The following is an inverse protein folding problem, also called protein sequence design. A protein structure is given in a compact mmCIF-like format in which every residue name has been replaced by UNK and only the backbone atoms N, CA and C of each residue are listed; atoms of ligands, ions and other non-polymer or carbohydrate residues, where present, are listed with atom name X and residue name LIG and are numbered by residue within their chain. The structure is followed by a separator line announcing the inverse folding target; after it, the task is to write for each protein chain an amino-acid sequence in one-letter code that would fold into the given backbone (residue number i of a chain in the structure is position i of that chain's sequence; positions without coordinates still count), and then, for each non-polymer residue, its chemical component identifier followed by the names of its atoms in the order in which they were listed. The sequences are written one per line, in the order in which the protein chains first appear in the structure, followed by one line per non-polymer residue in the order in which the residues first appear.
data_IF_499808154821
#
_entry.id   IF_499808154821
#
_cell.length_a   1.000
_cell.length_b   1.000
_cell.length_c   1.000
_cell.angle_alpha   90.00
_cell.angle_beta   90.00
_cell.angle_gamma   90.00
#
_symmetry.space_group_name_H-M   'P 1'
#
loop_
_entity.id
_entity.type
_entity.pdbx_description
1 polymer ?
#
# COMPACT_ATOMS: atom_id res chain seq x y z
N UNK A 1 22.78 5.25 -16.97
CA UNK A 1 22.85 3.87 -16.78
C UNK A 1 22.33 3.34 -15.41
N UNK A 2 21.72 2.03 -15.56
CA UNK A 2 21.02 1.52 -13.95
C UNK A 2 22.87 0.76 -13.37
N UNK A 3 22.82 0.44 -12.25
CA UNK A 3 24.12 -0.48 -11.57
C UNK A 3 23.78 -1.65 -12.09
N UNK A 4 25.24 -2.51 -11.78
CA UNK A 4 25.18 -4.01 -12.27
C UNK A 4 23.93 -4.47 -11.01
N UNK A 5 23.53 -4.25 -9.85
CA UNK A 5 23.24 -4.82 -8.69
C UNK A 5 21.56 -4.80 -8.99
N UNK A 6 20.85 -3.85 -9.70
CA UNK A 6 19.76 -3.41 -10.50
C UNK A 6 19.14 -4.34 -11.50
N UNK A 7 18.08 -4.00 -10.93
CA UNK A 7 16.96 -5.15 -11.98
C UNK A 7 16.65 -4.64 -13.53
N UNK A 8 17.63 -4.95 -14.30
CA UNK A 8 17.21 -4.88 -15.80
C UNK A 8 16.61 -5.77 -16.50
N UNK A 9 15.32 -4.74 -17.15
CA UNK A 9 14.46 -5.17 -18.23
C UNK A 9 14.71 -6.35 -18.62
N UNK A 10 15.84 -6.48 -19.57
CA UNK A 10 16.06 -7.47 -20.22
C UNK A 10 17.10 -9.11 -19.58
N UNK A 11 16.37 -8.56 -17.99
CA UNK A 11 16.81 -10.01 -16.85
C UNK A 11 15.76 -10.51 -16.31
N UNK A 12 14.45 -9.74 -16.75
CA UNK A 12 13.34 -10.25 -16.22
C UNK A 12 12.91 -11.68 -16.39
N UNK A 13 12.16 -12.31 -15.69
CA UNK A 13 11.80 -13.91 -16.07
C UNK A 13 10.33 -13.73 -16.55
N UNK A 14 9.87 -12.77 -17.01
CA UNK A 14 9.09 -12.27 -17.80
C UNK A 14 7.14 -12.38 -17.12
N UNK A 15 6.33 -13.22 -17.66
CA UNK A 15 4.89 -13.12 -17.78
C UNK A 15 4.50 -14.04 -17.60
N UNK A 16 3.43 -14.65 -16.77
CA UNK A 16 2.98 -16.06 -17.49
C UNK A 16 2.26 -16.23 -18.93
N UNK A 17 1.70 -15.20 -18.90
CA UNK A 17 1.10 -15.91 -20.70
C UNK A 17 2.35 -15.13 -21.91
N UNK A 18 2.90 -15.33 -22.66
CA UNK A 18 3.77 -14.99 -23.58
C UNK A 18 3.19 -13.55 -24.09
N UNK A 19 3.73 -12.74 -24.32
CA UNK A 19 3.69 -11.51 -25.26
C UNK A 19 4.84 -11.08 -26.24
N UNK A 20 4.19 -10.55 -27.41
CA UNK A 20 5.44 -9.53 -27.70
C UNK A 20 6.28 -8.86 -27.26
N UNK A 21 7.20 -8.15 -27.52
CA UNK A 21 7.96 -6.82 -26.82
C UNK A 21 7.36 -5.73 -27.66
N UNK A 22 7.15 -4.73 -26.88
CA UNK A 22 6.30 -3.07 -27.76
C UNK A 22 7.47 -2.60 -27.87
N UNK A 23 7.46 -1.93 -29.02
CA UNK A 23 8.56 -1.18 -29.92
C UNK A 23 9.28 -0.42 -28.93
N UNK A 24 8.54 0.51 -28.19
CA UNK A 24 9.25 1.41 -27.13
C UNK A 24 9.23 1.40 -25.68
N UNK A 25 8.18 0.34 -25.46
CA UNK A 25 8.36 0.33 -23.64
C UNK A 25 8.76 -0.94 -23.26
N UNK A 26 9.38 -0.68 -22.43
CA UNK A 26 10.10 -2.22 -21.41
C UNK A 26 9.15 -2.68 -20.93
N UNK A 27 9.20 -4.03 -20.55
CA UNK A 27 8.16 -4.15 -19.71
C UNK A 27 7.71 -3.81 -18.46
N UNK A 28 8.35 -3.23 -17.41
CA UNK A 28 8.31 -2.81 -16.22
C UNK A 28 7.35 -1.32 -16.82
N UNK A 29 7.93 -0.82 -18.01
CA UNK A 29 6.80 0.56 -17.94
C UNK A 29 5.33 -0.28 -18.71
N UNK A 30 5.40 -1.47 -19.63
CA UNK A 30 3.91 -1.89 -19.76
C UNK A 30 3.16 -2.42 -18.44
N UNK A 31 4.02 -3.11 -16.97
CA UNK A 31 3.30 -3.21 -15.75
C UNK A 31 2.89 -1.95 -15.03
N UNK A 32 3.87 -0.61 -14.93
CA UNK A 32 3.29 0.27 -14.77
C UNK A 32 1.81 0.69 -15.31
N UNK A 33 1.88 0.96 -16.58
CA UNK A 33 0.75 1.32 -17.55
C UNK A 33 -0.54 -0.12 -17.11
N UNK A 34 -0.34 -1.03 -16.85
CA UNK A 34 -1.11 -1.73 -16.64
C UNK A 34 -1.86 -1.95 -15.24
N UNK A 35 -1.15 -1.49 -14.31
CA UNK A 35 -1.49 -1.15 -13.17
C UNK A 35 -2.09 0.44 -13.07
N UNK A 36 -2.14 0.93 -13.62
CA UNK A 36 -2.72 2.30 -13.75
C UNK A 36 -4.36 2.28 -14.24
N UNK A 37 -3.67 1.45 -14.69
CA UNK A 37 -5.39 1.24 -15.76
C UNK A 37 -5.85 0.24 -15.15
N UNK A 38 -5.95 -0.56 -14.17
CA UNK A 38 -6.77 -1.56 -13.71
C UNK A 38 -7.68 -1.20 -12.74
N UNK A 39 -8.85 -2.21 -12.16
CA UNK A 39 -9.77 -1.44 -11.19
C UNK A 39 -9.62 -1.05 -10.19
N UNK A 40 -8.74 -2.00 -9.74
CA UNK A 40 -8.21 -2.20 -8.71
C UNK A 40 -7.54 -0.63 -7.48
N UNK A 41 -6.69 -0.42 -8.81
CA UNK A 41 -6.18 1.04 -8.75
C UNK A 41 -6.78 2.12 -8.64
N UNK A 42 -7.68 2.10 -9.49
CA UNK A 42 -8.85 3.14 -9.53
C UNK A 42 -10.06 3.06 -7.97
N UNK A 43 -9.84 2.19 -7.35
CA UNK A 43 -11.00 1.58 -5.88
C UNK A 43 -10.14 2.91 -4.98
N UNK A 44 -8.87 2.65 -5.43
CA UNK A 44 -7.92 2.97 -4.02
C UNK A 44 -8.32 4.58 -3.52
N UNK A 45 -9.02 5.67 -4.90
CA UNK A 45 -9.12 6.58 -4.66
C UNK A 45 -10.57 6.96 -3.52
N UNK A 46 -11.11 6.03 -3.33
CA UNK A 46 -12.36 5.34 -2.51
C UNK A 46 -11.80 4.84 -1.30
N UNK A 47 -10.35 4.23 -1.27
CA UNK A 47 -10.38 3.74 0.10
C UNK A 47 -9.87 4.86 1.15
N UNK A 48 -10.04 4.18 2.56
CA UNK A 48 -9.11 5.52 3.66
C UNK A 48 -8.22 4.83 3.30
N UNK A 49 -7.05 5.72 3.47
CA UNK A 49 -5.75 5.72 4.14
C UNK A 49 -5.55 5.30 5.60
N UNK A 50 -5.82 7.02 6.49
CA UNK A 50 -6.06 7.44 7.89
C UNK A 50 -7.46 8.05 8.14
N UNK A 51 -7.84 9.37 7.72
CA UNK A 51 -8.99 9.54 7.91
C UNK A 51 -9.93 9.00 6.62
N UNK A 52 -11.11 9.39 6.86
CA UNK A 52 -11.99 8.92 6.09
C UNK A 52 -12.84 10.14 5.51
N UNK A 53 -13.36 9.78 4.50
CA UNK A 53 -14.06 11.31 3.71
C UNK A 53 -15.39 11.75 4.50
N UNK A 54 -15.36 11.81 5.88
CA UNK A 54 -16.04 12.47 6.51
C UNK A 54 -16.17 13.34 7.07
N UNK A 55 -14.46 13.47 7.40
CA UNK A 55 -13.54 14.88 7.54
C UNK A 55 -13.47 15.88 6.98
N UNK A 56 -13.02 15.65 5.78
CA UNK A 56 -12.53 16.80 4.26
C UNK A 56 -12.17 15.55 3.59
N UNK A 57 -12.14 16.12 2.72
CA UNK A 57 -12.04 15.66 0.78
C UNK A 57 -10.72 15.81 0.25
N UNK A 58 -10.35 16.70 1.35
CA UNK A 58 -8.77 17.04 0.67
C UNK A 58 -7.81 16.15 1.54
N UNK A 59 -8.17 15.39 2.37
CA UNK A 59 -7.20 14.43 3.17
C UNK A 59 -6.71 13.56 2.05
N UNK A 60 -5.29 13.28 2.38
CA UNK A 60 -5.24 11.84 1.65
C UNK A 60 -5.89 10.93 1.20
N UNK A 61 -6.46 10.37 0.23
CA UNK A 61 -6.99 8.71 0.21
C UNK A 61 -5.36 7.77 -0.67
N UNK A 62 -5.81 6.29 -0.55
CA UNK A 62 -4.72 5.01 -0.71
C UNK A 62 -4.45 5.67 -2.20
N UNK A 63 -4.92 6.27 -3.13
CA UNK A 63 -5.04 6.92 -4.03
C UNK A 63 -3.07 7.81 -4.63
N UNK A 64 -3.57 9.04 -3.38
CA UNK A 64 -2.91 10.13 -3.05
C UNK A 64 -1.36 9.81 -2.67
N UNK A 65 -1.62 8.66 -1.37
CA UNK A 65 -0.44 7.83 -1.17
C UNK A 65 0.36 7.22 -1.78
N UNK A 66 -0.31 6.32 -2.31
CA UNK A 66 0.58 5.80 -3.41
C UNK A 66 0.91 6.17 -4.85
N UNK A 67 0.79 7.54 -5.11
CA UNK A 67 1.28 8.13 -6.24
C UNK A 67 2.71 9.21 -4.98
N UNK A 68 2.15 9.80 -3.90
CA UNK A 68 3.62 10.07 -3.11
C UNK A 68 4.16 8.72 -2.89
N UNK A 69 4.21 7.44 -3.07
CA UNK A 69 5.39 6.46 -2.52
C UNK A 69 5.89 6.41 -4.09
N UNK A 70 5.21 6.32 -5.23
CA UNK A 70 5.87 6.20 -6.13
C UNK A 70 6.79 7.06 -6.57
N UNK A 71 6.23 8.35 -6.21
CA UNK A 71 7.39 9.52 -6.74
C UNK A 71 8.79 9.52 -5.85
N UNK A 72 8.78 9.41 -4.60
CA UNK A 72 9.96 9.12 -3.89
C UNK A 72 10.51 7.51 -4.28
N UNK A 73 9.71 6.58 -4.12
CA UNK A 73 10.43 5.18 -5.29
C UNK A 73 11.32 5.94 -6.28
N UNK A 74 10.95 6.66 -6.80
CA UNK A 74 11.69 7.13 -8.88
C UNK A 74 12.59 7.98 -8.19
N UNK A 75 12.93 8.89 -7.59
CA UNK A 75 14.05 9.54 -6.22
C UNK A 75 14.92 8.60 -6.15
N UNK A 76 14.68 8.63 -5.14
CA UNK A 76 15.29 7.10 -3.94
C UNK A 76 16.16 6.30 -4.75
N UNK A 77 15.40 5.90 -5.78
CA UNK A 77 15.72 4.41 -6.79
C UNK A 77 16.70 4.97 -8.03
N UNK A 78 16.63 6.29 -8.49
CA UNK A 78 17.08 7.27 -9.30
C UNK A 78 18.46 7.13 -8.86
N UNK A 79 18.38 7.53 -7.54
CA UNK A 79 19.72 8.22 -6.45
C UNK A 79 20.51 7.18 -6.33
N UNK A 80 19.77 5.97 -6.07
CA UNK A 80 21.03 4.48 -5.90
C UNK A 80 21.16 3.93 -7.09
N UNK A 81 21.18 4.36 -8.17
CA UNK A 81 21.23 4.08 -9.68
C UNK A 81 20.20 2.50 -10.29
N UNK A 82 19.28 2.68 -9.71
CA UNK A 82 18.11 1.50 -9.47
C UNK A 82 17.22 1.70 -10.66
N UNK A 83 16.76 0.52 -10.89
CA UNK A 83 15.56 0.61 -12.08
C UNK A 83 14.29 1.20 -11.76
N UNK A 84 14.41 2.58 -12.50
CA UNK A 84 13.23 3.58 -11.86
C UNK A 84 11.80 3.17 -12.05
N UNK A 85 11.81 2.29 -13.80
CA UNK A 85 10.83 1.87 -14.22
C UNK A 85 10.03 1.00 -13.24
N UNK A 86 10.74 -0.02 -12.79
CA UNK A 86 10.45 -1.23 -11.77
C UNK A 86 9.87 -0.93 -10.34
N UNK A 87 10.89 0.25 -9.95
CA UNK A 87 10.21 0.98 -8.64
C UNK A 87 9.12 1.50 -8.74
N UNK A 88 8.80 2.45 -9.83
CA UNK A 88 7.35 2.92 -10.18
C UNK A 88 6.42 2.14 -9.98
N UNK A 89 6.65 0.21 -11.21
CA UNK A 89 5.47 -0.60 -10.92
C UNK A 89 5.29 -1.10 -9.68
N UNK A 90 6.45 -1.36 -8.93
CA UNK A 90 6.24 -1.34 -7.29
C UNK A 90 5.00 -0.74 -6.71
N UNK A 91 5.84 0.42 -6.67
CA UNK A 91 4.82 1.68 -5.93
C UNK A 91 3.68 1.51 -6.21
N UNK A 92 3.02 1.68 -7.89
CA UNK A 92 1.76 1.98 -8.14
C UNK A 92 1.35 0.09 -7.36
N UNK A 93 1.63 -0.45 -6.86
CA UNK A 93 1.39 -1.90 -6.97
C UNK A 93 0.73 -2.42 -5.56
N UNK A 94 1.80 -1.65 -4.81
CA UNK A 94 2.01 -2.07 -2.77
C UNK A 94 0.31 -2.57 -2.45
N UNK A 95 -0.39 -1.26 -2.69
CA UNK A 95 -1.45 -0.79 -1.79
C UNK A 95 -2.67 -1.52 -2.63
N UNK A 96 -2.65 -2.18 -3.82
CA UNK A 96 -3.83 -2.58 -4.16
C UNK A 96 -4.95 -3.38 -3.85
N UNK A 97 -4.05 -4.38 -3.55
CA UNK A 97 -4.64 -5.60 -2.27
C UNK A 97 -5.88 -5.14 -1.31
N UNK A 98 -5.59 -3.90 -0.73
CA UNK A 98 -6.06 -3.69 0.70
C UNK A 98 -7.75 -3.68 0.46
N UNK A 99 -8.28 -3.71 1.76
CA UNK A 99 -9.79 -3.90 1.66
C UNK A 99 -10.03 -2.83 2.10
N UNK A 100 -11.52 -2.21 2.05
CA UNK A 100 -11.92 -0.61 2.97
C UNK A 100 -12.11 -0.78 3.94
N UNK A 101 -11.81 0.30 4.20
CA UNK A 101 -10.98 0.80 5.90
C UNK A 101 -9.58 0.19 6.48
N UNK A 102 -8.65 0.09 5.13
CA UNK A 102 -7.58 0.14 4.98
C UNK A 102 -7.27 -1.30 6.29
N UNK A 103 -5.94 -1.41 7.12
CA UNK A 103 -5.44 -1.76 7.97
C UNK A 103 -6.52 -2.37 9.23
N UNK A 104 -7.72 -1.54 9.56
CA UNK A 104 -8.60 -2.21 10.48
C UNK A 104 -9.67 -2.79 8.97
N UNK A 105 -10.30 -2.92 8.44
CA UNK A 105 -10.68 -3.96 7.78
C UNK A 105 -10.18 -5.18 7.42
N UNK A 106 -8.40 -5.30 6.62
CA UNK A 106 -7.53 -5.95 6.63
C UNK A 106 -7.93 -7.38 7.88
N UNK A 107 -7.77 -6.56 9.34
CA UNK A 107 -7.75 -7.47 10.60
C UNK A 107 -9.12 -7.62 10.55
N UNK A 108 -9.89 -7.38 10.50
CA UNK A 108 -11.22 -7.70 10.33
C UNK A 108 -11.61 -8.74 9.39
N UNK A 109 -11.84 -8.64 8.30
CA UNK A 109 -11.33 -10.01 7.01
C UNK A 109 -10.39 -11.11 7.54
N UNK A 110 -9.31 -11.12 8.15
CA UNK A 110 -8.54 -12.05 8.40
C UNK A 110 -9.14 -12.54 10.45
N UNK A 111 -9.18 -11.98 10.83
CA UNK A 111 -10.63 -12.41 11.71
C UNK A 111 -11.56 -13.33 11.20
N UNK A 112 -12.51 -12.68 10.84
CA UNK A 112 -13.21 -13.64 9.62
C UNK A 112 -12.72 -14.78 9.41
N UNK A 113 -11.96 -14.92 8.34
CA UNK A 113 -11.50 -16.13 7.76
C UNK A 113 -10.85 -16.58 8.67
N UNK A 114 -10.44 -16.65 9.98
CA UNK A 114 -9.83 -17.92 10.83
C UNK A 114 -11.09 -18.60 11.41
N UNK A 115 -12.00 -17.87 11.21
CA UNK A 115 -13.31 -18.70 11.51
C UNK A 115 -13.12 -20.29 10.62
N UNK A 116 -13.09 -20.01 9.61
CA UNK A 116 -12.99 -20.94 8.86
C UNK A 116 -11.62 -21.86 8.22
N UNK A 117 -10.69 -21.43 9.22
CA UNK A 117 -9.49 -21.95 8.88
C UNK A 117 -8.37 -21.50 8.02
N UNK A 118 -8.92 -20.47 7.72
CA UNK A 118 -8.21 -19.45 5.99
C UNK A 118 -7.56 -18.34 7.16
N UNK A 119 -7.33 -17.33 6.42
CA UNK A 119 -6.58 -15.90 6.36
C UNK A 119 -7.01 -15.00 5.24
N UNK A 120 -6.35 -13.19 5.57
CA UNK A 120 -6.66 -13.12 5.31
C UNK A 120 -5.22 -11.53 5.06
N UNK A 121 -4.90 -11.28 4.13
CA UNK A 121 -3.42 -10.68 3.60
C UNK A 121 -3.51 -9.93 2.42
N UNK A 122 -3.17 -8.70 2.69
CA UNK A 122 -3.17 -7.86 1.63
C UNK A 122 -2.45 -8.07 -0.06
N UNK A 123 -1.34 -8.55 0.61
CA UNK A 123 -0.47 -8.68 -0.51
C UNK A 123 -0.56 -10.07 -1.31
N UNK A 124 -1.59 -11.15 -0.77
CA UNK A 124 -1.85 -12.37 -1.31
C UNK A 124 -3.21 -11.69 -2.06
N UNK A 125 -3.82 -11.14 -1.57
CA UNK A 125 -5.17 -10.27 -1.97
C UNK A 125 -4.69 -9.66 -3.38
N UNK A 126 -4.07 -9.11 -3.27
CA UNK A 126 -3.16 -7.93 -4.52
C UNK A 126 -2.53 -8.90 -5.19
N UNK A 127 -2.02 -9.50 -5.30
CA UNK A 127 -1.43 -11.05 -5.87
C UNK A 127 -2.70 -11.31 -6.78
N UNK A 128 -3.70 -12.20 -6.27
CA UNK A 128 -4.90 -12.73 -6.49
C UNK A 128 -5.42 -11.72 -7.83
N UNK A 129 -5.96 -10.18 -7.41
CA UNK A 129 -6.15 -9.39 -8.21
C UNK A 129 -5.19 -9.65 -9.45
N UNK A 130 -3.53 -8.79 -9.67
CA UNK A 130 -3.39 -8.88 -10.73
C UNK A 130 -2.80 -10.30 -11.45
N UNK A 131 -3.06 -11.54 -10.59
CA UNK A 131 -2.57 -12.72 -11.60
C UNK A 131 -4.27 -12.95 -11.82
N UNK A 132 -5.51 -12.73 -11.56
CA UNK A 132 -7.00 -13.53 -11.22
C UNK A 132 -8.20 -12.41 -11.81
N UNK A 133 -7.81 -11.42 -11.15
CA UNK A 133 -9.68 -10.83 -11.10
C UNK A 133 -9.74 -10.03 -11.88
N UNK A 134 -8.41 -8.92 -11.86
CA UNK A 134 -8.86 -8.30 -12.90
C UNK A 134 -9.13 -8.41 -14.50
N UNK A 135 -10.36 -9.03 -15.13
CA UNK A 135 -10.82 -8.84 -16.55
C UNK A 135 -10.82 -7.49 -17.51
N UNK A 136 -9.42 -7.63 -17.64
CA UNK A 136 -9.23 -6.36 -18.76
C UNK A 136 -8.58 -7.64 -20.26
N UNK A 137 -8.00 -8.47 -20.01
CA UNK A 137 -7.53 -8.86 -21.74
C UNK A 137 -8.28 -10.06 -22.16
N UNK A 138 -8.46 -10.67 -23.05
CA UNK A 138 -9.10 -11.43 -23.92
C UNK A 138 -8.20 -12.72 -23.83
N UNK A 139 -7.11 -12.38 -23.73
CA UNK A 139 -5.77 -13.87 -24.09
C UNK A 139 -5.55 -14.47 -22.96
N UNK A 140 -5.61 -13.34 -21.11
CA UNK A 140 -5.23 -14.03 -20.42
C UNK A 140 -6.39 -13.39 -18.69
N UNK A 141 -6.43 -14.14 -18.08
CA UNK A 141 -6.63 -14.08 -16.26
C UNK A 141 -5.81 -12.81 -16.19
N UNK A 142 -6.06 -11.87 -15.34
CA UNK A 142 -5.53 -10.55 -14.43
C UNK A 142 -4.68 -9.34 -15.24
N UNK A 143 -3.80 -9.58 -15.04
CA UNK A 143 -2.89 -8.29 -15.39
C UNK A 143 -1.46 -8.49 -16.68
N UNK A 144 -0.88 -10.19 -16.07
CA UNK A 144 -0.21 -10.61 -16.90
C UNK A 144 1.22 -9.65 -16.87
N UNK A 145 1.54 -9.15 -15.63
CA UNK A 145 2.51 -8.83 -14.92
C UNK A 145 3.71 -10.01 -15.11
N UNK A 146 4.87 -9.01 -14.85
CA UNK A 146 6.15 -9.43 -15.22
C UNK A 146 6.60 -10.04 -13.84
N UNK A 147 7.28 -11.33 -13.45
CA UNK A 147 7.81 -11.88 -12.13
C UNK A 147 8.17 -10.97 -11.16
N UNK A 148 8.42 -10.10 -11.60
CA UNK A 148 9.49 -8.77 -10.39
C UNK A 148 8.31 -8.26 -9.70
N UNK A 149 7.36 -7.45 -10.28
CA UNK A 149 6.51 -6.58 -10.17
C UNK A 149 5.72 -8.09 -8.90
N UNK A 150 5.27 -9.00 -9.27
CA UNK A 150 4.73 -10.08 -8.28
C UNK A 150 5.28 -10.50 -7.59
N UNK A 151 6.88 -11.06 -7.96
CA UNK A 151 7.41 -10.77 -6.50
C UNK A 151 7.63 -10.01 -5.54
N UNK A 152 7.08 -8.42 -5.65
CA UNK A 152 7.36 -7.52 -5.13
C UNK A 152 6.21 -7.27 -4.35
N UNK A 153 4.86 -7.92 -5.12
CA UNK A 153 3.77 -7.62 -4.41
C UNK A 153 3.87 -8.39 -3.17
N UNK A 154 4.15 -10.01 -3.23
CA UNK A 154 4.07 -10.89 -2.18
C UNK A 154 5.10 -10.44 -0.85
N UNK A 155 6.23 -9.45 -1.54
CA UNK A 155 7.01 -9.77 -0.56
C UNK A 155 7.53 -7.92 0.17
N UNK A 156 6.44 -7.65 -0.21
CA UNK A 156 6.21 -6.23 0.43
C UNK A 156 6.06 -6.56 1.48
N UNK A 157 7.17 -5.99 2.65
CA UNK A 157 7.35 -5.64 4.64
C UNK A 157 7.17 -7.16 4.92
N UNK A 158 7.45 -8.21 3.33
CA UNK A 158 7.64 -9.70 4.48
C UNK A 158 8.63 -10.56 4.04
N UNK A 159 9.16 -11.44 4.77
CA UNK A 159 10.31 -12.27 4.55
C UNK A 159 9.36 -13.65 4.98
N UNK A 160 9.85 -14.55 3.69
CA UNK A 160 9.11 -15.92 4.32
C UNK A 160 9.85 -16.56 4.35
N UNK A 161 9.72 -18.13 5.72
CA UNK A 161 10.72 -19.16 6.04
C UNK A 161 10.45 -19.90 5.11
N UNK A 162 11.53 -20.90 5.12
CA UNK A 162 11.26 -22.06 4.39
C UNK A 162 10.10 -23.29 4.33
N UNK A 163 9.11 -23.19 3.50
CA UNK A 163 8.42 -23.94 2.74
C UNK A 163 7.34 -22.98 4.08
N UNK A 164 6.84 -22.17 4.41
CA UNK A 164 5.78 -21.42 4.97
C UNK A 164 4.77 -21.32 4.24
N UNK A 165 4.67 -21.43 2.83
CA UNK A 165 3.59 -20.83 1.76
C UNK A 165 4.25 -21.68 0.68
N UNK A 166 3.78 -23.35 0.43
CA UNK A 166 3.92 -24.01 -0.43
C UNK A 166 3.97 -23.36 -1.91
N UNK A 167 2.81 -23.03 -1.89
CA UNK A 167 1.49 -22.24 -2.72
C UNK A 167 2.60 -21.26 -3.41
N UNK A 168 3.17 -20.65 -2.98
CA UNK A 168 3.83 -18.83 -3.63
C UNK A 168 5.35 -19.60 -3.54
N UNK A 169 5.92 -20.87 -3.82
CA UNK A 169 6.67 -20.98 -4.00
C UNK A 169 7.99 -20.84 -5.69
N UNK A 170 7.12 -20.40 -6.58
CA UNK A 170 7.65 -19.68 -8.27
C UNK A 170 8.16 -18.74 -7.49
N UNK A 171 7.79 -17.88 -6.03
CA UNK A 171 8.16 -16.16 -6.14
C UNK A 171 9.46 -16.01 -5.28
N UNK A 172 10.47 -17.32 -5.29
CA UNK A 172 11.78 -17.80 -5.02
C UNK A 172 11.66 -16.79 -3.16
N UNK A 173 10.67 -17.63 -2.51
CA UNK A 173 10.62 -17.10 -0.88
C UNK A 173 11.56 -17.24 -0.16
N UNK A 174 13.09 -17.89 -0.45
CA UNK A 174 14.01 -18.10 0.37
C UNK A 174 15.34 -17.26 -0.57
N UNK A 175 14.87 -16.51 -1.25
CA UNK A 175 15.61 -15.67 -1.36
C UNK A 175 15.17 -14.03 -1.69
N UNK A 176 16.36 -13.16 -0.80
CA UNK A 176 15.79 -11.99 -1.12
C UNK A 176 15.25 -11.02 -2.52
N UNK A 177 13.86 -10.46 -2.20
CA UNK A 177 13.74 -9.55 -3.31
C UNK A 177 14.48 -8.46 -3.99
N UNK A 178 14.84 -8.37 -5.29
CA UNK A 178 15.52 -7.00 -5.74
C UNK A 178 15.05 -6.26 -4.80
N UNK A 179 16.68 -5.21 -5.41
CA UNK A 179 16.56 -3.74 -4.14
C UNK A 179 15.40 -2.72 -4.18
N UNK A 180 14.95 -2.88 -5.73
CA UNK A 180 13.71 -2.05 -6.46
C UNK A 180 12.64 -2.41 -5.07
N UNK A 181 12.62 -3.58 -4.98
CA UNK A 181 11.43 -4.25 -4.00
C UNK A 181 11.44 -4.24 -2.74
N UNK A 182 12.49 -3.94 -2.21
CA UNK A 182 13.01 -3.71 -0.69
C UNK A 182 12.89 -2.35 -0.67
N UNK A 183 13.07 -1.63 -1.68
CA UNK A 183 12.95 -0.04 -1.32
C UNK A 183 11.73 0.68 -0.99
N UNK A 184 10.83 0.05 -1.79
CA UNK A 184 9.29 0.33 -1.64
C UNK A 184 8.81 0.19 -0.08
N UNK A 185 9.18 -0.90 1.03
CA UNK A 185 8.90 -0.66 1.82
C UNK A 185 9.23 0.40 3.38
N UNK A 186 10.42 0.89 2.54
CA UNK A 186 10.75 2.51 3.22
C UNK A 186 10.72 3.34 2.91
N UNK A 187 10.15 3.93 1.35
CA UNK A 187 9.40 4.78 1.01
C UNK A 187 7.96 4.84 1.38
N UNK A 188 7.49 3.63 1.73
CA UNK A 188 6.05 3.31 1.73
C UNK A 188 6.09 4.22 3.39
N UNK A 189 6.97 3.84 4.11
CA UNK A 189 7.48 4.24 5.42
C UNK A 189 7.32 5.87 5.47
N UNK A 190 8.34 6.63 4.76
CA UNK A 190 8.74 7.84 4.55
C UNK A 190 6.91 8.46 4.53
N UNK A 191 6.64 8.02 3.28
CA UNK A 191 5.55 8.86 2.86
C UNK A 191 4.50 8.17 3.93
N UNK A 192 4.02 7.71 4.44
CA UNK A 192 3.07 7.74 5.35
C UNK A 192 3.52 8.28 6.38
N UNK A 193 4.25 8.26 7.33
CA UNK A 193 4.86 8.98 8.79
C UNK A 193 4.88 10.33 8.28
N UNK A 194 5.46 11.28 6.86
CA UNK A 194 4.89 12.51 6.82
C UNK A 194 3.51 13.00 6.40
N UNK A 195 3.13 12.22 5.74
CA UNK A 195 1.49 12.06 5.36
C UNK A 195 1.14 12.42 6.57
N UNK A 196 0.67 11.67 7.26
CA UNK A 196 -0.27 11.57 8.91
C UNK A 196 0.43 12.26 9.75
N UNK A 197 1.72 13.18 9.55
CA UNK A 197 1.69 14.29 10.81
C UNK A 197 1.12 15.59 9.78
N UNK A 198 1.06 15.20 8.29
CA UNK A 198 0.52 16.78 8.09
C UNK A 198 -1.16 16.83 8.11
N UNK A 199 -2.05 15.33 7.61
CA UNK A 199 -3.44 15.40 7.79
C UNK A 199 -3.70 15.19 9.14
N UNK A 200 -3.16 14.69 10.52
CA UNK A 200 -3.52 15.03 11.66
C UNK A 200 -3.17 16.40 12.29
N UNK A 201 -1.96 17.16 11.58
CA UNK A 201 -1.94 18.48 12.20
C UNK A 201 -3.43 19.42 11.26
N UNK A 202 -3.26 19.45 10.14
CA UNK A 202 -4.76 20.02 9.44
C UNK A 202 -5.97 19.31 9.64
N UNK A 203 -6.34 18.42 10.28
CA UNK A 203 -7.47 17.98 11.31
C UNK A 203 -7.32 18.74 12.73
N UNK A 204 -6.50 19.21 13.14
CA UNK A 204 -6.33 19.52 14.44
C UNK A 204 -6.50 18.42 15.43
N UNK A 205 -6.06 17.23 15.39
CA UNK A 205 -5.84 16.11 15.98
C UNK A 205 -3.88 16.26 16.89
N UNK A 206 -3.54 17.04 16.09
CA UNK A 206 -1.62 16.64 16.38
C UNK A 206 -2.00 18.35 16.26
N UNK A 207 -0.44 18.84 17.47
CA UNK A 207 -0.58 20.47 18.00
C UNK A 207 0.88 19.93 17.06
N UNK A 208 1.37 21.63 16.64
CA UNK A 208 3.35 21.80 16.77
C UNK A 208 4.06 21.50 18.15
N UNK A 209 3.41 21.99 19.10
CA UNK A 209 4.01 22.17 20.76
C UNK A 209 4.14 20.22 21.09
N UNK A 210 2.98 19.67 20.99
CA UNK A 210 3.54 18.17 20.88
C UNK A 210 4.36 17.43 20.01
N UNK A 211 3.94 17.54 18.76
CA UNK A 211 5.14 17.43 18.02
C UNK A 211 6.67 17.48 18.13
N UNK A 212 6.85 19.05 18.60
CA UNK A 212 8.22 19.34 18.57
C UNK A 212 8.81 18.57 20.44
N UNK A 213 7.66 18.17 21.29
CA UNK A 213 8.06 17.68 22.11
C UNK A 213 8.57 16.39 22.48
N UNK A 214 7.60 15.62 21.68
CA UNK A 214 7.85 14.11 21.22
C UNK A 214 8.70 13.05 20.47
N UNK A 215 9.23 14.52 18.98
CA UNK A 215 9.49 13.73 17.97
C UNK A 215 10.70 14.67 17.56
N UNK A 216 12.09 14.16 17.58
CA UNK A 216 13.09 15.02 18.01
C UNK A 216 13.70 15.36 16.25
N UNK A 217 13.45 14.29 15.60
CA UNK A 217 13.68 15.02 14.18
C UNK A 217 12.95 16.33 13.46
N UNK A 218 11.73 15.83 14.26
CA UNK A 218 10.84 16.96 13.65
C UNK A 218 10.89 18.27 14.40
N UNK A 219 11.45 18.62 15.63
CA UNK A 219 11.91 19.58 16.47
C UNK A 219 12.95 20.08 15.93
N UNK A 220 14.24 19.05 15.58
CA UNK A 220 15.17 20.20 14.89
C UNK A 220 15.21 20.19 13.22
N UNK A 221 14.29 19.86 12.34
CA UNK A 221 13.67 20.64 11.23
C UNK A 221 12.70 21.94 11.61
N UNK A 222 12.40 21.63 12.27
CA UNK A 222 10.81 22.89 12.98
C UNK A 222 11.94 24.11 13.34
N UNK A 223 13.32 23.42 14.40
CA UNK A 223 13.93 24.75 14.87
C UNK A 223 14.90 25.27 13.12
N UNK A 224 15.21 24.67 12.38
CA UNK A 224 15.49 24.89 11.07
C UNK A 224 14.59 25.92 10.13
N UNK A 225 13.07 25.56 10.74
CA UNK A 225 12.55 26.72 9.61
C UNK A 225 12.16 27.48 9.89
N UNK A 226 12.05 27.75 11.68
CA UNK A 226 11.74 29.02 12.36
C UNK A 226 12.99 29.98 12.21
N UNK A 227 14.31 29.47 12.39
CA UNK A 227 15.65 30.41 12.04
C UNK A 227 15.58 30.84 10.92
N UNK A 228 15.29 30.25 9.52
CA UNK A 228 15.60 30.72 7.79
C UNK A 228 13.74 31.69 8.06
N UNK A 229 12.88 31.24 8.49
CA UNK A 229 12.16 32.18 8.29
C UNK A 229 11.27 32.55 9.47
N UNK A 230 12.00 33.45 10.51
CA UNK A 230 11.25 33.97 11.96
C UNK A 230 9.78 34.19 11.74
N UNK A 231 9.75 35.66 10.67
CA UNK A 231 7.95 36.19 10.28
C UNK A 231 7.46 34.91 10.01
N UNK A 232 7.39 34.15 9.24
CA UNK A 232 6.83 32.98 8.78
C UNK A 232 5.41 32.81 9.53
N UNK A 233 4.03 32.51 9.16
CA UNK A 233 3.43 32.06 9.63
C UNK A 233 3.72 30.34 9.89
N UNK A 234 3.04 30.09 11.85
CA UNK A 234 3.00 28.65 12.09
C UNK A 234 3.01 27.91 10.90
N UNK A 235 2.24 27.81 10.51
CA UNK A 235 1.11 27.02 9.19
C UNK A 235 2.52 26.27 8.51
N UNK A 236 3.25 27.58 7.61
CA UNK A 236 4.40 27.58 6.89
C UNK A 236 5.32 27.25 7.43
N UNK A 237 6.00 27.74 8.68
CA UNK A 237 7.02 26.85 9.09
C UNK A 237 7.03 24.94 9.45
N UNK A 238 5.41 25.12 9.90
CA UNK A 238 5.03 23.36 9.87
C UNK A 238 5.49 23.05 8.81
N UNK A 239 4.98 22.98 7.49
CA UNK A 239 5.27 22.76 6.23
C UNK A 239 7.11 22.90 5.60
N UNK A 240 7.03 23.89 6.11
CA UNK A 240 8.82 23.69 5.61
C UNK A 240 9.69 22.50 6.98
N UNK A 241 9.37 22.51 7.85
CA UNK A 241 9.71 21.67 8.63
C UNK A 241 9.46 20.06 8.41
N UNK A 242 8.60 20.12 7.86
CA UNK A 242 7.38 18.57 7.14
C UNK A 242 8.43 18.24 6.11
N UNK A 243 8.55 19.05 5.25
CA UNK A 243 9.47 19.02 4.12
C UNK A 243 10.86 18.40 4.21
N UNK A 244 11.10 18.93 4.92
CA UNK A 244 12.88 18.85 5.60
C UNK A 244 12.59 17.63 6.42
N UNK A 245 11.70 16.71 6.96
CA UNK A 245 11.85 15.53 7.60
C UNK A 245 11.99 14.74 6.35
N UNK A 246 10.88 14.66 5.28
CA UNK A 246 11.09 13.55 4.18
C UNK A 246 12.23 13.69 4.09
N UNK A 247 13.06 14.61 3.56
CA UNK A 247 14.62 15.23 2.54
C UNK A 247 15.33 14.44 3.42
N UNK A 248 15.06 14.35 4.88
CA UNK A 248 16.40 13.87 5.74
C UNK A 248 16.20 12.52 5.56
N UNK A 249 14.96 11.80 5.82
CA UNK A 249 13.88 10.36 5.44
C UNK A 249 15.06 9.78 4.74
N UNK A 250 14.83 10.46 3.33
CA UNK A 250 15.13 9.83 2.25
C UNK A 250 16.46 10.19 1.33
N UNK A 251 17.17 11.32 2.13
CA UNK A 251 18.86 11.28 1.90
C UNK A 251 19.72 10.42 2.72
N UNK A 252 18.70 9.90 4.12
CA UNK A 252 19.63 9.09 4.69
C UNK A 252 19.57 7.65 3.94
N UNK A 253 18.11 7.02 3.28
CA UNK A 253 17.87 5.97 3.38
C UNK A 253 18.64 5.70 2.16
N UNK A 254 19.25 7.02 1.17
CA UNK A 254 19.92 6.64 0.10
C UNK A 254 21.44 6.53 0.32
N UNK A 255 21.63 7.19 1.43
CA UNK A 255 23.31 7.15 1.59
C UNK A 255 23.54 6.20 2.97
N UNK A 256 22.67 5.53 3.32
CA UNK A 256 22.99 4.33 3.92
C UNK A 256 23.28 2.79 3.72
N UNK A 257 21.88 2.65 2.49
CA UNK A 257 22.06 1.99 1.37
C UNK A 257 23.16 1.82 0.52
N UNK A 258 23.79 3.35 -0.18
CA UNK A 258 24.41 3.06 -0.71
C UNK A 258 25.92 2.47 -0.25
N UNK A 259 26.14 3.09 1.16
CA UNK A 259 27.50 2.63 2.02
C UNK A 259 27.14 1.39 2.37
N UNK A 260 26.11 0.59 2.61
CA UNK A 260 25.62 -0.76 2.68
C UNK A 260 26.04 -1.70 1.61
N UNK A 261 26.12 -1.28 0.24
CA UNK A 261 26.16 -2.21 -0.97
C UNK A 261 27.70 -2.22 -1.02
N UNK A 262 28.35 -0.31 -0.49
CA UNK A 262 29.79 -0.64 -1.19
C UNK A 262 30.53 -1.52 -0.27
N UNK A 263 29.92 -1.81 0.77
CA UNK A 263 31.40 -2.13 1.96
C UNK A 263 30.34 -3.79 2.04
N UNK A 264 29.40 -3.98 1.51
CA UNK A 264 29.34 -5.85 1.64
C UNK A 264 29.32 -6.45 -0.18
N UNK A 265 29.81 -5.06 -1.02
CA UNK A 265 30.27 -5.65 -1.77
C UNK A 265 29.67 -6.55 -3.05
N UNK A 266 28.49 -5.54 -2.86
CA UNK A 266 27.44 -5.75 -3.97
C UNK A 266 27.67 -5.23 -5.46
N UNK A 267 27.65 -6.35 -6.20
CA UNK A 267 27.97 -6.08 -7.76
C UNK A 267 26.82 -6.69 -8.96
N UNK A 268 26.19 -7.56 -8.44
CA UNK A 268 24.96 -8.22 -9.04
C UNK A 268 24.01 -8.11 -8.15
N UNK A 269 22.62 -8.79 -8.93
CA UNK A 269 21.28 -8.94 -8.42
C UNK A 269 21.51 -10.36 -7.91
N UNK A 270 22.43 -11.04 -8.37
CA UNK A 270 22.76 -12.37 -7.38
C UNK A 270 23.03 -12.47 -6.13
N UNK A 271 23.91 -11.11 -5.66
CA UNK A 271 24.25 -10.79 -4.68
C UNK A 271 23.40 -9.91 -3.80
N UNK A 272 22.39 -9.83 -4.03
CA UNK A 272 21.15 -9.12 -3.49
C UNK A 272 20.42 -10.29 -3.30
N UNK A 273 19.99 -11.20 -4.35
CA UNK A 273 19.03 -12.55 -3.74
C UNK A 273 19.57 -13.31 -2.70
N UNK A 274 20.97 -13.44 -2.71
CA UNK A 274 21.59 -14.54 -2.10
C UNK A 274 21.94 -13.74 -0.57
N UNK A 275 21.80 -12.35 0.10
CA UNK A 275 22.32 -11.72 0.89
C UNK A 275 21.10 -12.12 1.98
N UNK A 276 22.10 -12.47 3.34
CA UNK A 276 21.35 -12.88 4.35
C UNK A 276 20.43 -12.08 4.86
N UNK A 277 20.45 -10.92 4.59
CA UNK A 277 19.55 -9.24 4.87
C UNK A 277 19.37 -8.68 3.89
N UNK A 278 18.05 -7.95 4.24
CA UNK A 278 17.61 -6.91 2.63
C UNK A 278 18.96 -5.98 3.48
N UNK A 279 18.92 -5.22 2.22
CA UNK A 279 20.36 -4.70 2.16
C UNK A 279 19.76 -3.44 2.18
N UNK A 280 18.79 -2.73 1.49
CA UNK A 280 17.74 -1.18 1.85
C UNK A 280 17.54 -0.81 3.07
N UNK A 281 17.78 -0.27 4.28
CA UNK A 281 17.82 0.31 5.25
C UNK A 281 18.43 1.63 5.57
N UNK A 282 17.42 2.12 6.53
CA UNK A 282 18.04 3.28 7.24
C UNK A 282 19.41 3.40 8.26
N UNK A 283 19.70 4.71 8.74
CA UNK A 283 21.12 4.25 9.53
C UNK A 283 20.59 4.13 10.97
N UNK A 284 21.59 3.27 11.54
CA UNK A 284 20.85 2.92 13.62
C UNK A 284 20.68 3.72 14.01
N UNK A 285 20.88 5.16 13.63
CA UNK A 285 20.41 6.67 14.19
C UNK A 285 18.94 7.13 13.78
N UNK A 286 18.76 7.43 12.46
CA UNK A 286 17.75 7.66 11.71
C UNK A 286 16.11 6.50 12.06
N UNK A 287 16.65 4.93 11.99
CA UNK A 287 15.65 4.45 12.45
C UNK A 287 15.41 4.73 13.73
N UNK A 288 16.29 4.96 14.53
CA UNK A 288 15.55 5.40 15.89
C UNK A 288 14.53 6.58 15.98
N UNK A 289 15.04 7.29 15.13
CA UNK A 289 14.16 8.30 15.17
C UNK A 289 12.94 8.23 13.96
N UNK A 290 12.52 7.57 13.34
CA UNK A 290 11.73 6.70 12.78
C UNK A 290 11.14 6.32 13.62
N UNK A 291 11.56 5.16 14.30
CA UNK A 291 10.68 4.46 15.42
C UNK A 291 10.09 5.35 16.34
N UNK A 292 10.62 6.60 16.58
CA UNK A 292 9.95 7.37 17.83
C UNK A 292 8.96 8.00 17.19
N UNK A 293 8.65 8.77 16.05
CA UNK A 293 8.14 9.40 14.65
C UNK A 293 6.30 8.08 14.55
N UNK A 294 6.87 6.89 14.67
CA UNK A 294 5.64 6.14 14.27
C UNK A 294 5.03 5.82 15.57
N UNK A 295 5.88 5.45 16.99
CA UNK A 295 5.42 6.02 18.86
C UNK A 295 4.52 7.34 18.76
N UNK A 296 4.89 8.19 18.39
CA UNK A 296 4.42 9.61 18.27
C UNK A 296 2.68 9.37 18.03
N UNK A 297 2.84 8.22 16.74
CA UNK A 297 1.66 8.70 15.76
C UNK A 297 0.80 7.81 16.37
N UNK A 298 1.03 6.36 16.55
CA UNK A 298 0.47 5.61 17.12
C UNK A 298 -0.44 6.38 18.46
N UNK A 299 0.29 6.78 19.25
CA UNK A 299 -0.51 7.12 20.71
C UNK A 299 -0.98 8.76 20.08
N UNK A 300 -0.24 9.62 19.82
CA UNK A 300 -1.80 10.60 19.75
C UNK A 300 -2.25 10.77 18.24
N UNK A 301 -2.42 10.20 17.27
CA UNK A 301 -3.29 10.00 16.33
C UNK A 301 -3.58 8.74 16.35
N UNK A 302 -3.27 7.58 15.98
CA UNK A 302 -4.33 6.12 15.66
C UNK A 302 -4.83 5.98 16.53
N UNK A 303 -4.77 6.27 17.57
CA UNK A 303 -5.21 5.76 18.99
C UNK A 303 -6.35 7.48 19.43
N UNK A 304 -6.33 8.38 18.65
CA UNK A 304 -7.42 9.05 18.83
C UNK A 304 -8.91 8.74 18.63
N UNK A 305 -10.06 9.13 20.08
CA UNK A 305 -10.80 8.81 19.94
C UNK A 305 -11.58 8.54 18.66
N UNK A 306 -11.78 9.76 18.12
CA UNK A 306 -12.93 10.24 16.45
C UNK A 306 -11.92 8.96 15.68
N UNK A 307 -11.13 8.80 15.83
CA UNK A 307 -10.47 7.62 14.52
C UNK A 307 -10.49 6.10 14.68
N UNK A 308 -10.58 5.90 16.28
CA UNK A 308 -11.74 4.48 16.66
C UNK A 308 -12.42 4.17 16.72
N UNK A 309 -13.32 5.22 17.16
CA UNK A 309 -15.00 5.04 16.71
C UNK A 309 -15.07 5.14 15.24
N UNK A 310 -14.78 5.27 14.28
CA UNK A 310 -14.65 5.58 12.77
C UNK A 310 -14.20 3.99 12.38
N UNK A 311 -13.30 3.54 12.91
CA UNK A 311 -12.75 1.94 12.75
C UNK A 311 -13.48 0.88 13.35
N UNK A 312 -13.82 1.40 14.60
CA UNK A 312 -14.83 0.39 14.84
C UNK A 312 -16.13 0.16 14.64
N UNK A 313 -16.85 1.69 13.53
CA UNK A 313 -17.71 1.60 12.60
C UNK A 313 -17.73 0.72 11.15
N UNK A 314 -16.69 0.89 11.11
CA UNK A 314 -16.34 0.13 9.70
C UNK A 314 -16.55 -1.20 9.78
N UNK A 315 -15.49 -1.63 11.13
CA UNK A 315 -15.38 -2.89 11.01
C UNK A 315 -16.55 -3.77 11.45
N UNK A 316 -17.76 -3.34 12.49
CA UNK A 316 -19.01 -3.56 12.38
C UNK A 316 -19.64 -3.80 10.71
N UNK A 317 -19.66 -2.68 10.31
CA UNK A 317 -20.58 -2.48 9.09
C UNK A 317 -19.66 -3.59 7.83
N UNK A 318 -18.41 -3.93 8.17
CA UNK A 318 -17.65 -5.09 7.52
C UNK A 318 -18.41 -6.51 7.73
N UNK A 319 -18.08 -6.86 8.63
CA UNK A 319 -18.70 -7.85 9.35
C UNK A 319 -20.03 -8.19 9.61
N UNK A 320 -20.98 -7.29 9.84
CA UNK A 320 -22.16 -7.43 9.39
C UNK A 320 -22.42 -8.08 7.91
N UNK A 321 -21.81 -7.00 7.08
CA UNK A 321 -21.65 -7.58 5.58
C UNK A 321 -21.33 -8.57 4.69
N UNK A 322 -20.65 -8.87 5.71
CA UNK A 322 -19.98 -10.77 5.92
C UNK A 322 -20.63 -11.68 5.95
N UNK A 323 -21.31 -11.60 7.26
CA UNK A 323 -22.48 -12.58 7.73
C UNK A 323 -23.77 -12.43 6.46
N UNK A 324 -24.63 -11.15 5.96
CA UNK A 324 -25.42 -11.39 5.40
C UNK A 324 -25.11 -12.09 3.98
N UNK A 325 -23.99 -12.12 3.73
CA UNK A 325 -23.47 -12.41 2.09
C UNK A 325 -23.49 -14.04 2.39
N UNK A 326 -22.51 -14.44 3.71
CA UNK A 326 -22.43 -15.93 4.19
C UNK A 326 -23.94 -16.66 4.50
N UNK A 327 -24.64 -15.68 4.86
CA UNK A 327 -26.63 -16.36 5.26
C UNK A 327 -27.05 -16.29 4.03
N UNK A 328 -27.12 -15.29 3.24
CA UNK A 328 -27.69 -14.84 1.64
C UNK A 328 -27.29 -14.43 0.34
N UNK A 329 -26.58 -16.12 0.00
CA UNK A 329 -25.42 -15.74 -1.18
C UNK A 329 -25.95 -15.48 -2.18
N UNK A 330 -27.61 -15.46 -2.60
CA UNK A 330 -28.02 -14.63 -3.47
C UNK A 330 -27.92 -13.42 -3.79
N UNK A 331 -27.39 -12.74 -2.49
CA UNK A 331 -27.40 -11.56 -2.56
C UNK A 331 -26.11 -10.63 -3.41
N UNK A 332 -25.36 -11.69 -3.53
CA UNK A 332 -23.90 -11.71 -4.36
C UNK A 332 -24.33 -11.20 -5.91
N UNK A 333 -23.40 -10.46 -6.40
CA UNK A 333 -23.48 -10.55 -7.72
C UNK A 333 -23.25 -11.72 -8.70
N UNK A 334 -23.86 -11.85 -9.81
CA UNK A 334 -23.85 -13.22 -10.21
C UNK A 334 -22.64 -13.71 -10.92
N UNK A 335 -21.44 -12.65 -11.21
CA UNK A 335 -20.17 -13.50 -11.60
C UNK A 335 -19.59 -13.93 -9.87
N UNK A 336 -19.84 -13.54 -9.10
CA UNK A 336 -19.34 -14.11 -7.77
C UNK A 336 -20.38 -15.25 -7.50
N UNK A 337 -21.66 -15.19 -7.47
CA UNK A 337 -22.24 -16.24 -7.54
C UNK A 337 -22.21 -17.58 -8.06
N UNK A 338 -21.48 -17.74 -9.56
CA UNK A 338 -21.27 -18.72 -10.37
C UNK A 338 -19.91 -19.12 -9.69
N UNK A 339 -18.75 -18.26 -9.27
CA UNK A 339 -17.64 -18.72 -8.54
C UNK A 339 -17.92 -19.79 -7.18
N UNK A 340 -18.98 -19.22 -6.02
CA UNK A 340 -19.48 -19.72 -5.37
C UNK A 340 -19.76 -21.10 -5.42
N UNK A 341 -20.26 -21.02 -6.58
CA UNK A 341 -20.79 -22.88 -6.97
C UNK A 341 -19.55 -24.36 -7.00
N UNK A 342 -18.18 -23.01 -7.16
CA UNK A 342 -17.41 -24.16 -7.50
C UNK A 342 -15.96 -23.62 -6.15
N UNK A 343 -15.67 -22.70 -5.70
CA UNK A 343 -14.65 -22.30 -4.32
C UNK A 343 -15.75 -21.94 -3.02
N UNK A 344 -14.97 -22.06 -2.23
CA UNK A 344 -15.80 -22.15 -0.79
C UNK A 344 -16.55 -20.70 -0.68
N UNK A 345 -17.89 -20.56 -0.13
CA UNK A 345 -18.41 -19.49 -0.32
C UNK A 345 -17.57 -18.48 0.42
N UNK A 346 -17.11 -18.53 1.77
CA UNK A 346 -16.20 -17.61 2.49
C UNK A 346 -15.18 -16.84 1.91
N UNK A 347 -14.24 -17.68 0.54
CA UNK A 347 -13.67 -17.11 -0.23
C UNK A 347 -14.48 -16.08 -0.75
N UNK A 348 -15.61 -16.61 -1.76
CA UNK A 348 -16.08 -15.23 -2.23
C UNK A 348 -16.16 -14.26 -1.98
N UNK A 349 -16.94 -14.09 -0.73
CA UNK A 349 -17.70 -13.55 -0.09
C UNK A 349 -16.40 -12.76 0.50
N UNK A 350 -15.08 -13.03 1.12
CA UNK A 350 -14.13 -12.37 1.29
C UNK A 350 -13.74 -11.15 0.14
N UNK A 351 -13.51 -11.68 -0.80
CA UNK A 351 -13.17 -11.57 -2.03
C UNK A 351 -13.22 -10.35 -2.34
N UNK A 352 -15.00 -10.72 -2.12
CA UNK A 352 -16.48 -9.65 -2.82
C UNK A 352 -16.48 -8.55 -2.02
N UNK A 353 -15.78 -8.82 -0.42
CA UNK A 353 -16.09 -7.64 0.32
C UNK A 353 -14.37 -6.55 0.03
N UNK A 354 -13.43 -7.44 -0.02
CA UNK A 354 -11.82 -6.70 -0.05
C UNK A 354 -11.56 -5.83 -1.32
N UNK A 355 -12.12 -6.48 -2.49
CA UNK A 355 -12.57 -5.57 -3.42
C UNK A 355 -14.09 -4.44 -3.27
N UNK A 356 -14.11 -3.74 -2.70
CA UNK A 356 -15.17 -2.60 -1.97
C UNK A 356 -14.37 -1.92 -2.03
N UNK A 357 -15.14 -0.30 -2.64
CA UNK A 357 -14.78 1.09 -1.47
C UNK A 357 -15.39 0.98 -0.38
N UNK A 358 -14.66 2.12 0.47
CA UNK A 358 -15.50 2.60 1.73
C UNK A 358 -16.78 2.69 1.70
N UNK A 359 -16.98 3.69 0.86
CA UNK A 359 -18.52 4.11 0.38
C UNK A 359 -19.73 3.32 -0.12
N UNK A 360 -18.88 1.97 -0.60
CA UNK A 360 -19.86 1.38 -1.33
C UNK A 360 -20.36 -0.48 -0.63
N UNK A 361 -19.21 -0.55 0.39
CA UNK A 361 -19.60 -1.03 1.50
C UNK A 361 -20.92 -0.74 2.63
N UNK A 362 -20.35 0.50 2.56
CA UNK A 362 -21.25 1.10 3.37
C UNK A 362 -23.02 1.22 3.11
N UNK A 363 -23.16 1.43 1.32
CA UNK A 363 -24.60 1.25 1.37
C UNK A 363 -24.90 -0.09 0.90
N UNK A 364 -24.24 -0.68 0.74
CA UNK A 364 -24.07 -2.05 0.66
C UNK A 364 -25.06 -2.89 1.72
N UNK A 365 -24.12 -1.93 3.04
CA UNK A 365 -24.65 -2.85 4.17
C UNK A 365 -26.28 -2.01 4.47
N UNK A 366 -26.08 -0.57 4.84
CA UNK A 366 -27.41 0.08 4.85
C UNK A 366 -28.62 -0.38 4.16
N UNK A 367 -28.42 -1.10 2.88
CA UNK A 367 -29.65 -1.81 2.06
C UNK A 367 -30.30 -2.61 2.59
N UNK A 368 -28.77 -3.99 2.44
CA UNK A 368 -29.12 -5.44 2.90
C UNK A 368 -29.72 -5.33 4.32
N UNK A 369 -29.08 -4.76 5.42
CA UNK A 369 -29.34 -4.49 6.72
C UNK A 369 -30.64 -4.28 7.24
N UNK A 370 -31.71 -3.76 5.86
CA UNK A 370 -32.53 -3.23 5.99
C UNK A 370 -32.77 -1.98 6.51
N UNK A 371 -31.93 -1.12 6.56
CA UNK A 371 -31.57 0.14 7.60
C UNK A 371 -32.40 1.66 6.66
N UNK A 372 -32.26 0.89 5.21
CA UNK A 372 -32.89 2.06 4.41
C UNK A 372 -34.56 2.28 3.95
N UNK A 373 -34.95 2.44 5.03
CA UNK A 373 -36.53 2.40 5.19
C UNK A 373 -36.95 4.04 5.16
N UNK A 374 -36.66 5.11 4.38
CA UNK A 374 -37.39 6.21 3.99
C UNK A 374 -36.45 6.95 3.20
N UNK A 375 -36.23 6.91 1.66
CA UNK A 375 -35.97 8.17 1.21
C UNK A 375 -36.13 7.46 -0.38
N UNK A 376 -38.29 8.22 -0.73
CA UNK A 376 -37.99 7.14 -2.30
C UNK A 376 -37.18 7.99 -3.39
N UNK A 377 -36.42 8.86 -3.88
CA UNK A 377 -35.69 9.72 -4.68
C UNK A 377 -34.44 8.99 -4.84
N UNK A 378 -34.09 8.13 -4.87
CA UNK A 378 -33.13 7.66 -5.42
C UNK A 378 -32.66 6.70 -6.05
N UNK A 379 -33.99 5.97 -6.43
CA UNK A 379 -34.17 4.84 -7.46
C UNK A 379 -34.04 5.36 -9.04
N UNK A 380 -33.09 5.49 -9.33
CA UNK A 380 -32.45 6.00 -10.41
C UNK A 380 -31.15 5.72 -10.80
N UNK A 381 -30.07 4.62 -11.35
CA UNK A 381 -28.90 4.10 -11.46
C UNK A 381 -28.73 2.68 -11.35
N UNK A 382 -29.51 2.13 -11.91
CA UNK A 382 -29.24 0.38 -11.89
C UNK A 382 -29.39 0.34 -13.29
N UNK A 383 -28.51 0.34 -14.49
CA UNK A 383 -28.66 -0.11 -15.86
C UNK A 383 -27.00 0.25 -16.08
N UNK A 384 -26.91 -1.03 -16.36
CA UNK A 384 -25.69 -1.43 -17.10
C UNK A 384 -24.60 -2.49 -16.53
#
# INVERSE_FOLDING_TARGET
MIAPFAFAAERSLGRRYPEPPHPYRNDFQRDRDRIIHCRAFRRLEDKTQVFTTRYSDHFRNRLTHTIEVAQIARTAGGALGLNTDLCEALALAHDIGHPPFGHSGEKCLDELMRGFGDGFDHNLHALHIVENFEQRYAGFPGLNLTFEVREGIIKHSRDYAAGEAPELSEYLLEKKPPLEAQLIDFVDEIAYNTADLDDGYEAGLLEVAEIRRHVPLFDRMYATAESAWPAALPKLKFNEALKRVLDSLATDLVGHSARTLEQDKIESVEDVRNHPRRLVSFSPPMAEDCATLKRFLYAHLYEHPVLVADREQGSRMLTGLFAIYMSRPECLPPSYRTRAEHEPLHWVVCDYIAGMTDGFLQRQFQELAGLNHKDPKNTKFTKQ
#
